data_IF_001301356923
#
_entry.id   IF_001301356923
#
_cell.length_a   1.000
_cell.length_b   1.000
_cell.length_c   1.000
_cell.angle_alpha   90.00
_cell.angle_beta   90.00
_cell.angle_gamma   90.00
#
_symmetry.space_group_name_H-M   'P 1'
#
loop_
_entity.id
_entity.type
_entity.pdbx_description
1 polymer ?
#
# COMPACT_ATOMS: atom_id res chain seq x y z
N UNK A 1 53.29 -35.46 -23.40
CA UNK A 1 52.22 -33.70 -23.17
C UNK A 1 51.45 -34.21 -22.02
N UNK A 2 51.64 -33.44 -21.41
CA UNK A 2 50.75 -32.92 -19.74
C UNK A 2 50.14 -32.08 -20.17
N UNK A 3 48.73 -32.75 -19.86
CA UNK A 3 47.85 -31.79 -20.03
C UNK A 3 46.98 -31.75 -18.93
N UNK A 4 47.51 -30.56 -17.56
CA UNK A 4 46.74 -29.88 -16.74
C UNK A 4 44.88 -29.47 -16.31
N UNK A 5 44.17 -30.03 -16.23
CA UNK A 5 43.12 -29.48 -16.00
C UNK A 5 43.15 -28.95 -15.13
N UNK A 6 42.81 -27.62 -14.83
CA UNK A 6 42.43 -26.56 -14.04
C UNK A 6 40.99 -26.29 -13.93
N UNK A 7 40.44 -27.28 -12.34
CA UNK A 7 39.11 -27.03 -12.17
C UNK A 7 39.04 -25.94 -11.41
N UNK A 8 38.12 -25.03 -12.09
CA UNK A 8 36.88 -23.26 -11.63
C UNK A 8 36.96 -23.83 -10.70
N UNK A 9 36.63 -23.43 -9.56
CA UNK A 9 35.93 -23.32 -8.28
C UNK A 9 35.10 -22.72 -8.65
N UNK A 10 34.30 -22.68 -8.58
CA UNK A 10 32.82 -21.32 -8.45
C UNK A 10 32.85 -21.53 -6.85
N UNK A 11 33.45 -20.37 -6.45
CA UNK A 11 32.60 -19.91 -5.06
C UNK A 11 31.82 -19.51 -5.10
N UNK A 12 30.32 -19.50 -4.11
CA UNK A 12 29.43 -18.95 -4.35
C UNK A 12 29.16 -17.68 -3.06
N UNK A 13 29.15 -16.89 -4.25
CA UNK A 13 29.04 -15.70 -3.69
C UNK A 13 27.33 -15.41 -2.24
N UNK A 14 28.14 -15.83 -1.16
CA UNK A 14 27.36 -15.35 0.31
C UNK A 14 26.75 -13.99 -0.18
N UNK A 15 25.63 -13.69 -0.80
CA UNK A 15 24.90 -12.52 -0.59
C UNK A 15 24.95 -12.36 1.20
N UNK A 16 25.75 -11.29 1.43
CA UNK A 16 25.46 -11.18 3.05
C UNK A 16 24.24 -10.19 2.84
N UNK A 17 23.29 -10.88 3.13
CA UNK A 17 21.34 -10.23 3.59
C UNK A 17 21.99 -10.39 5.50
N UNK A 18 21.32 -8.65 5.95
CA UNK A 18 21.71 -8.94 7.46
C UNK A 18 20.99 -10.73 8.30
N UNK A 19 22.18 -11.07 9.24
CA UNK A 19 22.32 -12.21 9.93
C UNK A 19 21.16 -12.26 10.74
N UNK A 20 19.68 -12.65 10.04
CA UNK A 20 18.66 -13.19 10.93
C UNK A 20 19.34 -14.43 11.83
N UNK A 21 18.67 -14.58 12.91
CA UNK A 21 19.35 -15.16 13.96
C UNK A 21 18.31 -16.91 13.76
N UNK A 22 16.78 -16.40 13.64
CA UNK A 22 16.10 -17.66 13.08
C UNK A 22 15.33 -17.38 11.90
N UNK A 23 15.47 -17.76 10.83
CA UNK A 23 14.69 -17.40 9.86
C UNK A 23 14.08 -18.83 8.80
N UNK A 24 13.33 -18.76 8.61
CA UNK A 24 12.62 -19.71 7.20
C UNK A 24 11.56 -18.76 6.23
N UNK A 25 11.36 -19.80 4.70
CA UNK A 25 10.78 -19.66 3.85
C UNK A 25 9.23 -19.53 4.32
N UNK A 26 8.42 -18.32 3.70
CA UNK A 26 6.89 -18.29 3.80
C UNK A 26 6.23 -18.57 2.03
N UNK A 27 6.03 -19.36 1.65
CA UNK A 27 4.92 -19.62 0.76
C UNK A 27 4.04 -19.65 0.50
N UNK A 28 3.25 -19.20 -0.61
CA UNK A 28 1.79 -19.53 -1.04
C UNK A 28 1.30 -19.72 -2.27
N UNK A 29 0.82 -20.36 -2.74
CA UNK A 29 0.21 -20.59 -4.04
C UNK A 29 -0.76 -21.05 -3.82
N UNK A 30 -1.82 -19.62 -4.81
CA UNK A 30 -3.01 -20.58 -4.65
C UNK A 30 -4.28 -20.01 -6.16
N UNK A 31 -4.71 -21.14 -6.37
CA UNK A 31 -5.57 -21.01 -7.52
C UNK A 31 -6.82 -20.15 -7.40
N UNK A 32 -6.97 -19.05 -8.58
CA UNK A 32 -7.91 -17.65 -8.35
C UNK A 32 -8.90 -18.34 -9.36
N UNK A 33 -9.28 -19.42 -9.04
CA UNK A 33 -10.70 -20.59 -10.28
C UNK A 33 -11.78 -19.52 -9.72
N UNK A 34 -12.57 -18.63 -10.05
CA UNK A 34 -13.86 -17.93 -9.68
C UNK A 34 -13.81 -17.33 -8.40
N UNK A 35 -12.59 -16.84 -8.06
CA UNK A 35 -12.19 -15.46 -7.13
C UNK A 35 -12.32 -14.71 -7.49
N UNK A 36 -13.04 -13.48 -6.73
CA UNK A 36 -12.93 -12.15 -7.79
C UNK A 36 -12.28 -11.07 -6.88
N UNK A 37 -12.09 -11.32 -5.70
CA UNK A 37 -11.59 -10.67 -4.70
C UNK A 37 -10.35 -11.65 -3.79
N UNK A 38 -9.27 -10.66 -3.92
CA UNK A 38 -8.18 -10.88 -2.68
C UNK A 38 -8.11 -10.25 -2.04
N UNK A 39 -8.09 -10.23 -0.37
CA UNK A 39 -7.81 -9.46 0.81
C UNK A 39 -6.64 -10.21 1.53
N UNK A 40 -5.96 -9.13 1.80
CA UNK A 40 -4.79 -9.63 2.29
C UNK A 40 -4.24 -8.37 3.67
N UNK A 41 -4.45 -9.46 4.99
CA UNK A 41 -4.09 -8.51 6.35
C UNK A 41 -2.30 -9.03 6.82
N UNK A 42 -1.97 -7.46 6.48
CA UNK A 42 -0.74 -7.97 6.56
C UNK A 42 0.22 -7.52 8.13
N UNK A 43 -1.10 -6.88 9.32
CA UNK A 43 -1.11 -6.92 10.57
C UNK A 43 0.68 -5.58 10.78
N UNK A 44 1.80 -5.51 11.26
CA UNK A 44 2.89 -5.46 10.70
C UNK A 44 4.14 -5.44 9.87
N UNK A 45 3.91 -6.20 8.87
CA UNK A 45 4.60 -6.81 7.71
C UNK A 45 4.39 -6.45 6.39
N UNK A 46 5.78 -6.07 5.71
CA UNK A 46 5.60 -5.50 4.64
C UNK A 46 5.33 -6.05 3.23
N UNK A 47 4.49 -5.52 2.15
CA UNK A 47 4.16 -6.37 1.19
C UNK A 47 4.68 -5.49 -0.06
N UNK A 48 5.33 -6.32 -0.97
CA UNK A 48 5.12 -6.09 -2.48
C UNK A 48 4.56 -6.77 -3.25
N UNK A 49 3.04 -6.37 -3.81
CA UNK A 49 2.18 -6.32 -4.45
C UNK A 49 2.70 -6.51 -6.15
N UNK A 50 2.44 -7.14 -6.93
CA UNK A 50 2.59 -7.21 -8.18
C UNK A 50 1.09 -7.89 -9.26
N UNK A 51 0.41 -7.19 -9.55
CA UNK A 51 -0.69 -7.51 -11.05
C UNK A 51 0.63 -7.87 -12.37
N UNK A 52 -0.32 -8.84 -12.45
CA UNK A 52 0.25 -9.28 -13.89
C UNK A 52 -0.41 -9.57 -15.37
N UNK A 53 -0.71 -9.67 -16.34
CA UNK A 53 -1.74 -10.30 -17.24
C UNK A 53 -1.15 -11.50 -17.56
N UNK A 54 0.11 -11.84 -17.54
CA UNK A 54 0.63 -13.37 -17.54
C UNK A 54 0.00 -14.15 -16.40
N UNK A 55 0.14 -13.41 -15.18
CA UNK A 55 0.07 -14.36 -13.91
C UNK A 55 -1.42 -15.60 -14.29
N UNK A 56 -1.09 -16.67 -13.77
CA UNK A 56 -2.28 -18.15 -13.49
C UNK A 56 -2.93 -17.63 -12.20
N UNK A 57 -2.56 -17.56 -11.25
CA UNK A 57 -3.03 -17.57 -10.22
C UNK A 57 -2.43 -16.63 -9.14
N UNK A 58 -2.46 -16.77 -7.55
CA UNK A 58 -1.69 -16.21 -7.02
C UNK A 58 -0.11 -16.96 -6.37
N UNK A 59 0.48 -15.96 -6.19
CA UNK A 59 2.08 -16.88 -6.09
C UNK A 59 2.54 -15.65 -4.74
N UNK A 60 2.69 -15.74 -3.80
CA UNK A 60 3.36 -15.26 -2.53
C UNK A 60 4.59 -16.39 -2.14
N UNK A 61 5.65 -15.35 -1.98
CA UNK A 61 6.97 -15.43 -1.55
C UNK A 61 7.48 -14.59 -0.19
N UNK A 62 7.99 -15.18 0.44
CA UNK A 62 8.67 -14.26 1.89
C UNK A 62 9.57 -14.83 2.55
N UNK A 63 10.60 -14.41 3.44
CA UNK A 63 11.45 -14.27 4.31
C UNK A 63 11.00 -14.41 5.56
N UNK A 64 10.41 -14.70 6.67
CA UNK A 64 10.05 -14.63 8.28
C UNK A 64 11.59 -14.78 8.55
N UNK A 65 11.84 -13.13 9.45
CA UNK A 65 12.72 -13.34 10.08
C UNK A 65 12.83 -13.00 12.21
N UNK A 66 13.29 -13.86 12.76
CA UNK A 66 12.82 -13.70 14.06
C UNK A 66 14.02 -13.61 15.37
N UNK A 67 14.19 -12.86 16.13
CA UNK A 67 14.92 -12.57 17.45
C UNK A 67 15.06 -14.34 18.04
N UNK A 68 14.13 -15.02 17.99
CA UNK A 68 13.61 -16.57 18.80
C UNK A 68 12.81 -17.27 17.72
N UNK A 69 13.25 -18.96 17.91
CA UNK A 69 11.83 -19.62 17.28
C UNK A 69 10.21 -19.42 17.52
N UNK A 70 10.22 -19.14 18.70
CA UNK A 70 8.45 -19.14 18.82
C UNK A 70 8.02 -17.97 17.86
N UNK A 71 8.64 -16.63 17.68
CA UNK A 71 8.16 -15.69 16.98
C UNK A 71 8.22 -15.92 15.64
N UNK A 72 9.44 -17.08 15.48
CA UNK A 72 9.33 -17.52 13.88
C UNK A 72 8.21 -18.17 13.69
N UNK A 73 8.00 -19.26 14.27
CA UNK A 73 6.48 -19.80 14.07
C UNK A 73 5.35 -19.06 14.38
N UNK A 74 5.33 -17.84 14.98
CA UNK A 74 4.03 -17.25 14.76
C UNK A 74 3.79 -16.75 13.33
N UNK A 75 5.33 -16.14 12.97
CA UNK A 75 4.65 -15.48 11.30
C UNK A 75 4.63 -16.94 10.68
N UNK A 76 3.09 -16.63 10.42
CA UNK A 76 2.75 -17.38 9.17
C UNK A 76 1.98 -16.39 8.52
N UNK A 77 2.13 -17.00 6.93
CA UNK A 77 1.21 -16.78 5.97
C UNK A 77 0.16 -18.00 5.58
N UNK A 78 -0.92 -17.40 6.00
CA UNK A 78 -2.80 -18.42 6.01
C UNK A 78 -3.46 -17.89 4.76
N UNK A 79 -4.07 -19.02 3.98
CA UNK A 79 -5.13 -18.45 3.37
C UNK A 79 -6.74 -19.02 3.23
N UNK A 80 -7.54 -18.83 3.60
CA UNK A 80 -8.67 -19.47 3.54
C UNK A 80 -9.80 -18.78 2.42
N UNK A 81 -10.83 -19.31 1.82
CA UNK A 81 -11.77 -19.03 1.23
C UNK A 81 -13.34 -18.86 1.94
N UNK A 82 -13.63 -17.74 1.74
CA UNK A 82 -15.16 -17.26 1.72
C UNK A 82 -15.80 -16.74 0.80
N UNK A 83 -16.60 -18.19 -0.12
CA UNK A 83 -17.19 -17.23 -1.07
C UNK A 83 -16.14 -17.69 -2.49
N UNK A 84 -16.73 -16.22 -2.92
CA UNK A 84 -16.17 -15.74 -4.36
C UNK A 84 -14.43 -14.94 -3.59
N UNK A 85 -14.59 -14.83 -2.56
CA UNK A 85 -13.22 -14.16 -1.90
C UNK A 85 -12.19 -14.88 -1.30
N UNK A 86 -10.20 -14.87 -1.86
CA UNK A 86 -9.85 -15.31 -0.99
C UNK A 86 -8.89 -14.43 0.11
N UNK A 87 -8.97 -15.14 1.20
CA UNK A 87 -8.36 -13.88 2.37
C UNK A 87 -7.10 -14.41 2.80
N UNK A 88 -6.25 -13.74 2.91
CA UNK A 88 -4.71 -14.06 3.31
C UNK A 88 -4.55 -13.14 4.39
N UNK A 89 -4.01 -14.39 5.60
CA UNK A 89 -3.39 -13.47 6.87
C UNK A 89 -2.23 -13.76 7.06
N UNK A 90 -1.65 -12.62 7.46
CA UNK A 90 -0.05 -12.66 7.21
C UNK A 90 0.35 -12.13 9.15
N UNK A 91 0.83 -12.80 9.37
CA UNK A 91 1.71 -12.97 10.93
C UNK A 91 0.32 -13.50 11.92
N UNK A 92 0.51 -12.78 13.22
CA UNK A 92 0.25 -13.65 14.49
C UNK A 92 -1.55 -14.13 14.75
N UNK A 93 -1.12 -15.42 14.65
CA UNK A 93 -2.07 -15.83 15.40
C UNK A 93 -1.99 -15.98 16.58
N UNK A 94 -2.28 -15.19 17.81
CA UNK A 94 -2.20 -14.88 18.95
C UNK A 94 -1.27 -16.15 20.03
N UNK A 95 -0.01 -15.43 20.18
CA UNK A 95 0.74 -15.71 21.77
C UNK A 95 1.34 -14.32 22.20
N UNK A 96 0.60 -13.37 23.11
CA UNK A 96 1.40 -12.74 24.03
C UNK A 96 1.88 -13.12 25.05
N UNK A 97 3.58 -13.38 24.77
CA UNK A 97 4.32 -13.54 25.92
C UNK A 97 5.41 -12.51 25.91
N UNK A 98 4.99 -12.01 27.62
CA UNK A 98 5.91 -10.66 28.39
C UNK A 98 7.68 -11.56 28.65
N UNK A 99 8.32 -10.83 27.48
CA UNK A 99 9.90 -11.52 27.50
C UNK A 99 10.98 -10.34 28.08
N UNK A 100 11.45 -9.99 29.45
CA UNK A 100 12.56 -9.90 29.56
C UNK A 100 14.12 -9.61 28.72
N UNK A 101 14.72 -8.57 28.95
CA UNK A 101 16.08 -7.93 28.51
C UNK A 101 16.92 -8.96 27.09
N UNK A 102 15.92 -8.22 26.16
CA UNK A 102 17.23 -8.50 24.86
C UNK A 102 16.38 -8.01 23.68
N UNK A 103 16.92 -8.20 22.60
CA UNK A 103 16.17 -6.92 21.26
C UNK A 103 15.35 -8.05 20.57
N UNK A 104 13.81 -7.79 20.83
CA UNK A 104 12.75 -8.55 20.22
C UNK A 104 12.99 -7.84 18.96
N UNK A 105 12.93 -8.52 18.03
CA UNK A 105 12.27 -8.32 16.41
C UNK A 105 11.84 -9.58 16.07
N UNK A 106 10.72 -9.45 14.72
CA UNK A 106 10.22 -10.63 14.24
C UNK A 106 9.54 -9.66 13.05
N UNK A 107 9.99 -9.73 11.47
CA UNK A 107 9.46 -9.56 9.80
C UNK A 107 9.38 -10.55 9.45
N UNK A 108 8.38 -9.97 8.45
CA UNK A 108 8.59 -11.35 7.26
C UNK A 108 8.07 -9.67 5.90
N UNK A 109 9.36 -9.96 4.66
CA UNK A 109 9.14 -9.19 4.00
C UNK A 109 8.39 -10.52 2.82
N UNK A 110 7.46 -9.59 2.31
CA UNK A 110 6.38 -10.70 1.28
C UNK A 110 6.06 -10.02 -0.20
N UNK A 111 6.66 -10.59 -1.12
CA UNK A 111 6.78 -11.03 -2.56
C UNK A 111 5.69 -11.73 -2.86
N UNK A 112 3.93 -10.97 -3.21
CA UNK A 112 3.37 -11.35 -4.00
C UNK A 112 2.94 -10.49 -5.51
N UNK A 113 2.55 -11.59 -6.17
CA UNK A 113 1.44 -11.94 -7.67
C UNK A 113 0.50 -12.46 -8.12
N UNK A 114 -0.84 -11.54 -8.38
CA UNK A 114 -1.43 -12.48 -8.87
C UNK A 114 -2.08 -11.86 -10.66
N UNK A 115 -3.15 -12.37 -11.04
CA UNK A 115 -3.59 -11.80 -12.00
C UNK A 115 -4.41 -10.08 -11.94
N UNK A 116 -3.77 -9.25 -12.89
CA UNK A 116 -4.54 -8.00 -12.68
C UNK A 116 -5.67 -7.64 -12.54
N UNK A 117 -6.60 -8.69 -13.16
CA UNK A 117 -7.81 -8.08 -13.58
C UNK A 117 -8.63 -8.52 -11.61
N UNK A 118 -8.11 -9.68 -11.10
CA UNK A 118 -8.31 -9.31 -9.65
C UNK A 118 -8.83 -8.12 -8.67
N UNK A 119 -9.71 -7.72 -8.23
CA UNK A 119 -9.12 -6.71 -7.11
C UNK A 119 -8.66 -7.14 -6.14
N UNK A 120 -8.31 -6.49 -5.57
CA UNK A 120 -7.49 -6.58 -4.36
C UNK A 120 -8.13 -5.53 -3.28
N UNK A 121 -8.06 -6.10 -1.70
CA UNK A 121 -8.35 -5.40 -0.70
C UNK A 121 -6.89 -5.42 0.19
N UNK A 122 -5.78 -5.23 0.81
CA UNK A 122 -5.05 -4.86 1.37
C UNK A 122 -5.26 -3.87 2.84
N UNK A 123 -5.32 -4.97 4.43
CA UNK A 123 -5.05 -4.18 5.24
C UNK A 123 -3.95 -4.44 6.33
N UNK A 124 -3.08 -2.58 6.38
CA UNK A 124 -1.93 -2.87 6.93
C UNK A 124 -2.32 -1.68 8.61
N UNK A 125 -1.41 -2.66 9.64
CA UNK A 125 -1.58 -1.38 10.38
C UNK A 125 -0.06 -0.78 10.62
N UNK A 126 0.77 -1.71 10.66
CA UNK A 126 2.34 -0.60 10.76
C UNK A 126 3.17 -1.44 9.12
N UNK A 127 3.04 -2.41 8.70
CA UNK A 127 3.71 -2.22 7.47
C UNK A 127 3.88 -1.70 6.55
N UNK A 128 4.44 -1.63 5.69
CA UNK A 128 4.24 -0.32 4.48
C UNK A 128 3.63 -1.62 3.20
N UNK A 129 3.19 -0.66 2.54
CA UNK A 129 2.77 -1.67 0.77
C UNK A 129 2.94 -1.09 -0.33
N UNK A 130 3.78 -1.40 -1.21
CA UNK A 130 4.16 -1.58 -1.93
C UNK A 130 3.14 -2.19 -3.30
N UNK A 131 2.14 -1.39 -4.06
CA UNK A 131 0.86 -1.99 -4.71
C UNK A 131 1.17 -1.35 -6.31
N UNK A 132 0.75 -2.40 -7.07
CA UNK A 132 1.41 -1.76 -8.61
C UNK A 132 1.02 -3.40 -9.58
N UNK A 133 0.57 -2.47 -10.67
CA UNK A 133 -0.08 -3.23 -11.88
C UNK A 133 -1.30 -4.01 -11.79
N UNK A 134 -2.16 -3.23 -11.00
CA UNK A 134 -3.52 -4.00 -10.71
C UNK A 134 -4.68 -3.00 -11.60
N UNK A 135 -5.66 -3.88 -11.75
CA UNK A 135 -6.77 -2.83 -12.17
C UNK A 135 -7.79 -2.34 -11.09
N UNK A 136 -7.93 -2.88 -10.09
CA UNK A 136 -8.82 -2.27 -8.84
C UNK A 136 -7.89 -2.61 -7.69
N UNK A 137 -7.96 -1.55 -6.36
CA UNK A 137 -7.43 -1.90 -5.24
C UNK A 137 -8.08 -0.61 -4.43
N UNK A 138 -8.03 -1.43 -3.20
CA UNK A 138 -8.95 -0.71 -1.76
C UNK A 138 -7.62 -0.97 -1.22
N UNK A 139 -7.31 -0.26 -0.46
CA UNK A 139 -6.25 0.07 0.88
C UNK A 139 -6.95 0.60 2.59
N UNK A 140 -6.58 -0.11 3.32
CA UNK A 140 -6.72 0.60 4.67
C UNK A 140 -5.53 0.73 5.16
N UNK A 141 -4.38 1.71 6.02
CA UNK A 141 -3.20 1.67 6.72
C UNK A 141 -3.97 2.95 7.77
N UNK A 142 -3.61 2.51 8.83
CA UNK A 142 -3.22 2.86 10.01
C UNK A 142 -2.02 3.93 10.47
N UNK A 143 -0.70 3.46 10.43
CA UNK A 143 0.17 3.90 10.36
C UNK A 143 1.19 3.68 9.48
N UNK A 144 1.00 2.46 8.26
CA UNK A 144 1.92 1.66 7.56
C UNK A 144 1.67 3.15 6.34
N UNK A 145 3.40 2.87 5.79
CA UNK A 145 3.39 3.89 4.31
C UNK A 145 2.76 3.04 3.30
N UNK A 146 2.44 3.62 2.26
CA UNK A 146 1.37 3.11 1.01
C UNK A 146 2.42 4.18 -0.23
N UNK A 147 3.24 2.82 -1.22
CA UNK A 147 3.28 3.11 -2.33
C UNK A 147 2.49 2.21 -3.32
N UNK A 148 1.83 3.05 -4.06
CA UNK A 148 0.90 2.68 -5.09
C UNK A 148 0.62 3.38 -6.37
N UNK A 149 1.09 2.47 -7.37
CA UNK A 149 1.75 2.82 -8.98
C UNK A 149 0.86 1.77 -9.60
N UNK A 150 0.81 2.39 -10.96
CA UNK A 150 0.27 1.98 -11.97
C UNK A 150 -0.71 0.99 -12.10
N UNK A 151 -2.24 1.56 -11.68
CA UNK A 151 -3.33 1.15 -11.45
C UNK A 151 -4.60 1.59 -12.63
N UNK A 152 -4.21 0.49 -13.19
CA UNK A 152 -6.06 0.81 -14.03
C UNK A 152 -7.08 1.42 -14.17
N UNK A 153 -7.51 1.02 -12.78
CA UNK A 153 -8.59 1.56 -12.34
C UNK A 153 -9.14 2.26 -11.30
N UNK A 154 -9.96 1.83 -10.65
CA UNK A 154 -10.22 2.93 -9.58
C UNK A 154 -8.84 2.68 -8.11
N UNK A 155 -8.59 3.63 -7.50
CA UNK A 155 -7.93 3.39 -5.75
C UNK A 155 -9.06 3.39 -5.04
N UNK A 156 -9.32 3.22 -3.96
CA UNK A 156 -9.82 3.80 -2.64
C UNK A 156 -8.96 3.01 -1.29
N UNK A 157 -8.75 4.40 -0.57
CA UNK A 157 -8.11 4.50 0.27
C UNK A 157 -8.49 5.15 1.44
N UNK A 158 -8.26 4.35 2.73
CA UNK A 158 -8.25 4.99 4.27
C UNK A 158 -6.98 5.10 4.56
N UNK A 159 -6.11 6.35 4.89
CA UNK A 159 -5.18 6.40 5.54
C UNK A 159 -4.99 7.04 6.98
N UNK A 160 -4.86 7.09 8.22
CA UNK A 160 -4.62 7.40 9.50
C UNK A 160 -3.73 8.28 9.69
N UNK A 161 -2.46 7.34 9.82
CA UNK A 161 -1.10 8.12 10.22
C UNK A 161 -0.12 7.97 9.85
N UNK A 162 0.09 6.54 8.55
CA UNK A 162 1.09 6.99 7.40
C UNK A 162 0.71 7.59 6.18
N UNK A 163 1.94 7.78 5.38
CA UNK A 163 1.95 8.80 4.00
C UNK A 163 1.49 7.29 3.14
N UNK A 164 0.89 8.22 2.21
CA UNK A 164 0.43 7.61 0.72
C UNK A 164 1.40 8.10 -0.38
N UNK A 165 2.21 7.40 -1.20
CA UNK A 165 2.59 7.90 -2.47
C UNK A 165 2.07 7.13 -4.08
N UNK A 166 1.04 7.99 -4.49
CA UNK A 166 0.29 7.35 -5.48
C UNK A 166 0.27 7.98 -6.59
N UNK A 167 0.84 7.00 -7.96
CA UNK A 167 0.90 7.49 -8.93
C UNK A 167 0.46 6.80 -10.00
N UNK A 168 -0.04 7.04 -11.25
CA UNK A 168 -0.31 6.80 -12.83
C UNK A 168 -1.23 5.81 -12.41
N UNK A 169 -2.64 6.52 -11.44
CA UNK A 169 -3.96 5.97 -11.04
C UNK A 169 -4.66 6.06 -12.16
N UNK A 170 -6.07 4.83 -12.17
CA UNK A 170 -7.45 5.61 -12.83
C UNK A 170 -8.22 6.60 -12.44
N UNK A 171 -8.44 6.58 -10.99
CA UNK A 171 -9.26 7.14 -10.41
C UNK A 171 -9.00 6.65 -8.82
N UNK A 172 -9.39 8.08 -8.45
CA UNK A 172 -8.63 8.15 -6.82
C UNK A 172 -9.60 8.45 -6.18
N UNK A 173 -10.16 7.47 -4.84
CA UNK A 173 -11.24 7.69 -3.71
C UNK A 173 -10.40 7.50 -2.55
N UNK A 174 -10.48 8.79 -1.51
CA UNK A 174 -10.23 8.12 -0.12
C UNK A 174 -11.22 8.73 0.76
N UNK A 175 -11.58 7.90 1.22
CA UNK A 175 -12.60 7.96 2.59
C UNK A 175 -12.17 9.15 3.73
N UNK A 176 -11.21 8.71 4.18
CA UNK A 176 -10.76 9.88 5.36
C UNK A 176 -9.29 9.51 5.30
N UNK A 177 -8.62 10.49 4.96
CA UNK A 177 -7.19 10.57 5.41
C UNK A 177 -7.16 11.32 6.36
N UNK A 178 -6.11 10.97 7.82
CA UNK A 178 -5.67 11.01 9.19
C UNK A 178 -4.83 12.56 9.42
N UNK A 179 -3.99 11.92 9.73
CA UNK A 179 -2.39 12.88 9.91
C UNK A 179 -1.61 12.76 9.31
N UNK A 180 -1.60 11.66 8.37
CA UNK A 180 -0.53 11.21 7.66
C UNK A 180 -0.89 12.21 6.11
N UNK A 181 0.25 11.84 5.28
CA UNK A 181 0.20 12.83 3.93
C UNK A 181 0.23 11.78 2.97
N UNK A 182 -0.79 12.74 1.87
CA UNK A 182 -1.20 12.01 0.39
C UNK A 182 -0.32 12.65 -0.60
N UNK A 183 0.10 12.20 -1.40
CA UNK A 183 0.75 12.98 -2.78
C UNK A 183 0.11 12.02 -3.92
N UNK A 184 -0.70 12.73 -4.32
CA UNK A 184 -1.06 12.08 -5.69
C UNK A 184 -0.75 12.25 -6.93
N UNK A 185 -0.29 11.76 -8.21
CA UNK A 185 0.31 12.22 -9.41
C UNK A 185 -0.45 11.48 -10.16
N UNK A 186 -0.36 11.98 -11.57
CA UNK A 186 -0.92 11.28 -13.07
C UNK A 186 -2.38 11.02 -12.57
N UNK A 187 -3.44 11.62 -12.16
CA UNK A 187 -4.63 10.80 -12.29
C UNK A 187 -5.76 10.63 -13.51
N UNK A 188 -5.67 9.85 -14.17
CA UNK A 188 -6.37 9.86 -15.64
C UNK A 188 -7.84 10.32 -15.33
N UNK A 189 -8.69 9.90 -14.65
CA UNK A 189 -10.36 10.54 -14.38
C UNK A 189 -10.24 11.53 -12.93
N UNK A 190 -10.69 11.34 -11.84
CA UNK A 190 -11.49 12.19 -10.75
C UNK A 190 -10.55 11.59 -9.79
N UNK A 191 -10.49 13.18 -8.91
CA UNK A 191 -10.56 12.86 -7.40
C UNK A 191 -11.26 13.15 -6.53
N UNK A 192 -12.06 11.75 -5.31
CA UNK A 192 -13.00 12.69 -4.21
C UNK A 192 -12.39 11.68 -2.87
N UNK A 193 -12.16 13.07 -2.46
CA UNK A 193 -12.12 12.73 -0.77
C UNK A 193 -12.72 13.40 -0.33
N UNK A 194 -13.25 12.50 1.08
CA UNK A 194 -14.23 12.66 2.17
C UNK A 194 -13.95 13.71 3.36
N UNK A 195 -13.20 13.19 3.98
CA UNK A 195 -11.83 14.07 5.15
C UNK A 195 -11.06 13.93 5.37
N UNK A 196 -10.49 15.12 5.24
CA UNK A 196 -8.51 15.40 5.31
C UNK A 196 -8.53 15.91 6.99
N UNK A 197 -7.73 15.21 7.62
CA UNK A 197 -7.91 15.33 8.89
C UNK A 197 -6.90 16.67 9.15
N UNK A 198 -5.67 16.62 9.87
CA UNK A 198 -4.64 17.37 10.03
C UNK A 198 -3.21 16.94 9.32
N UNK A 199 -3.52 16.03 8.20
CA UNK A 199 -2.15 15.81 7.19
C UNK A 199 -2.28 16.38 5.68
N UNK A 200 -1.04 16.77 5.39
CA UNK A 200 -1.40 17.29 4.14
C UNK A 200 -1.51 16.79 2.77
N UNK A 201 -2.07 17.21 1.83
CA UNK A 201 -2.94 16.30 0.38
C UNK A 201 -2.01 16.99 -0.48
N UNK A 202 -1.30 16.67 -1.72
CA UNK A 202 -0.49 17.27 -2.68
C UNK A 202 -1.59 16.71 -3.76
N UNK A 203 -2.32 17.13 -4.67
CA UNK A 203 -2.66 16.72 -6.02
C UNK A 203 -2.02 17.22 -7.35
N UNK A 204 -1.64 16.25 -8.14
CA UNK A 204 -0.87 16.59 -9.02
C UNK A 204 -1.34 16.29 -10.78
N UNK A 205 -1.64 17.04 -12.05
CA UNK A 205 -1.75 16.38 -12.88
C UNK A 205 -3.60 15.39 -12.93
N UNK A 206 -4.41 16.15 -13.22
CA UNK A 206 -5.58 15.30 -12.51
C UNK A 206 -6.74 15.59 -14.22
N UNK A 207 -7.08 14.66 -14.66
CA UNK A 207 -7.44 14.42 -15.98
C UNK A 207 -9.38 14.78 -15.62
N UNK A 208 -9.68 14.81 -14.48
CA UNK A 208 -11.33 15.25 -14.24
C UNK A 208 -11.09 16.00 -13.13
N UNK A 209 -12.60 15.49 -12.66
CA UNK A 209 -12.80 16.48 -11.72
C UNK A 209 -11.88 16.36 -10.19
N UNK A 210 -11.82 17.34 -9.55
CA UNK A 210 -11.53 17.07 -8.03
C UNK A 210 -12.45 17.48 -6.90
N UNK A 211 -12.66 16.63 -5.79
CA UNK A 211 -13.61 17.18 -5.45
C UNK A 211 -13.11 16.39 -3.60
N UNK A 212 -13.01 17.60 -2.52
CA UNK A 212 -12.95 17.47 -1.41
C UNK A 212 -13.61 17.65 -0.63
N UNK A 213 -14.21 16.94 0.02
CA UNK A 213 -15.50 17.24 1.48
C UNK A 213 -15.51 18.29 2.17
N UNK A 214 -14.04 18.02 3.28
CA UNK A 214 -13.69 18.57 3.88
C UNK A 214 -12.29 18.58 4.81
N UNK A 215 -11.92 19.71 4.76
CA UNK A 215 -10.29 20.00 5.12
C UNK A 215 -10.35 19.87 6.28
N UNK A 216 -9.58 19.38 7.84
CA UNK A 216 -9.23 20.07 8.98
C UNK A 216 -8.35 20.74 9.14
N UNK A 217 -6.95 20.62 9.66
CA UNK A 217 -6.40 21.32 9.73
C UNK A 217 -4.93 21.41 9.18
N UNK A 218 -5.27 20.58 7.80
CA UNK A 218 -3.80 20.02 7.05
C UNK A 218 -3.65 21.18 5.98
N UNK A 219 -2.84 21.25 5.11
CA UNK A 219 -2.81 21.70 4.39
C UNK A 219 -3.24 21.01 2.62
N UNK A 220 -4.43 21.77 1.54
CA UNK A 220 -4.40 21.03 0.49
C UNK A 220 -3.92 21.89 -1.11
N UNK A 221 -2.92 21.31 -1.67
CA UNK A 221 -2.17 21.68 -3.06
C UNK A 221 -2.86 20.92 -4.00
N UNK A 222 -3.10 21.95 -4.88
CA UNK A 222 -3.81 20.86 -6.37
C UNK A 222 -3.48 21.65 -7.34
N UNK A 223 -2.91 21.16 -8.23
CA UNK A 223 -2.02 21.51 -8.88
C UNK A 223 -2.34 20.95 -10.78
N UNK A 224 -2.94 21.62 -11.97
CA UNK A 224 -3.13 20.78 -13.24
C UNK A 224 -4.10 19.67 -13.54
N UNK A 225 -5.12 20.87 -12.87
CA UNK A 225 -6.90 19.80 -13.09
C UNK A 225 -7.49 20.26 -14.35
N UNK A 226 -7.43 19.21 -14.99
CA UNK A 226 -8.28 19.49 -16.47
C UNK A 226 -10.09 20.26 -16.03
N UNK A 227 -10.62 19.23 -15.11
CA UNK A 227 -12.28 19.71 -14.76
C UNK A 227 -11.95 20.54 -13.43
N UNK A 228 -13.33 20.40 -13.08
CA UNK A 228 -13.71 21.08 -11.57
C UNK A 228 -12.74 21.00 -10.42
N UNK A 229 -12.75 22.03 -9.89
CA UNK A 229 -12.16 21.62 -8.24
C UNK A 229 -12.82 22.00 -7.31
N UNK A 230 -13.53 21.44 -6.57
CA UNK A 230 -14.55 21.83 -5.54
C UNK A 230 -13.68 21.37 -4.17
N UNK A 231 -14.06 22.23 -3.52
CA UNK A 231 -14.00 21.75 -1.45
C UNK A 231 -15.24 22.20 -0.92
N UNK A 232 -15.71 21.86 -0.18
CA UNK A 232 -16.68 21.84 0.74
C UNK A 232 -16.61 22.26 1.92
N UNK A 233 -16.35 22.15 2.47
CA UNK A 233 -15.66 22.45 4.20
C UNK A 233 -14.36 22.72 4.63
N UNK A 234 -13.34 23.86 4.58
CA UNK A 234 -12.33 24.46 5.36
C UNK A 234 -12.20 24.85 6.63
N UNK A 235 -11.49 23.84 7.38
CA UNK A 235 -11.61 24.56 9.27
C UNK A 235 -10.09 25.54 8.92
N UNK A 236 -8.79 25.49 9.68
CA UNK A 236 -7.87 26.46 9.66
C UNK A 236 -6.81 25.76 8.80
N UNK A 237 -6.47 24.84 7.45
CA UNK A 237 -5.54 24.66 6.77
C UNK A 237 -6.10 25.33 5.47
N UNK A 238 -4.66 25.76 4.60
CA UNK A 238 -4.91 26.41 3.29
C UNK A 238 -4.92 25.43 1.98
N UNK A 239 -5.99 26.10 1.31
CA UNK A 239 -5.78 25.58 0.16
C UNK A 239 -5.40 26.61 -1.28
N UNK A 240 -3.98 25.96 -1.52
CA UNK A 240 -3.43 26.57 -2.63
C UNK A 240 -3.74 25.78 -3.78
N UNK A 241 -4.02 26.75 -4.87
CA UNK A 241 -4.46 25.91 -6.20
C UNK A 241 -3.85 26.27 -7.73
N UNK A 242 -3.70 25.55 -8.64
CA UNK A 242 -2.96 26.49 -9.67
C UNK A 242 -2.90 25.31 -10.93
N UNK A 243 -3.88 26.18 -12.11
CA UNK A 243 -3.83 25.83 -13.69
C UNK A 243 -5.17 24.66 -13.62
N UNK A 244 -6.16 25.46 -13.07
CA UNK A 244 -7.53 24.05 -13.04
C UNK A 244 -8.09 25.00 -14.26
N UNK A 245 -8.45 24.14 -14.97
CA UNK A 245 -9.15 24.19 -16.30
C UNK A 245 -10.71 24.31 -16.46
N UNK A 246 -11.20 23.65 -14.96
CA UNK A 246 -12.66 24.24 -14.78
C UNK A 246 -13.01 24.96 -13.81
N UNK A 247 -14.21 25.04 -13.24
CA UNK A 247 -15.01 25.61 -12.12
C UNK A 247 -13.74 25.79 -11.12
N UNK A 248 -13.67 26.82 -10.46
CA UNK A 248 -13.18 26.60 -8.56
C UNK A 248 -14.26 26.56 -7.53
N UNK A 249 -14.17 26.10 -6.75
CA UNK A 249 -14.73 26.54 -5.67
C UNK A 249 -14.87 25.98 -4.52
N UNK A 250 -14.01 27.44 -3.60
CA UNK A 250 -13.21 26.75 -2.19
C UNK A 250 -13.86 27.79 -1.34
N UNK A 251 -14.09 27.28 -0.16
CA UNK A 251 -14.62 28.11 1.01
C UNK A 251 -13.58 29.01 1.08
N UNK A 252 -14.16 30.52 1.47
CA UNK A 252 -13.37 31.96 2.02
C UNK A 252 -13.09 31.33 3.09
N UNK A 253 -12.04 32.23 4.15
CA UNK A 253 -11.99 32.05 5.29
C UNK A 253 -12.86 33.85 5.30
N UNK A 254 -13.86 33.36 6.59
CA UNK A 254 -14.58 34.85 6.82
C UNK A 254 -13.95 35.84 7.42
N UNK A 255 -13.01 36.75 7.18
CA UNK A 255 -12.01 38.00 7.71
C UNK A 255 -13.26 38.20 8.20
N UNK A 256 -13.80 38.20 9.32
CA UNK A 256 -15.15 39.29 9.94
C UNK A 256 -14.04 40.23 11.11
N UNK A 257 -13.84 41.08 10.15
CA UNK A 257 -14.24 42.54 11.38
C UNK A 257 -13.36 42.73 12.18
#
# INVERSE_FOLDING_TARGET
>A
MRYLLALLVLLPLSAMGAECRYSAPRDLHDDLNGVHRVEIELHSQDLHLAGSNSAAGLQLSGRACASSQEQLDNLQVTSHREGDQLIIEVGEHHSFNVRVFGVSYAYLDLQAQLPANVAVSVDTNSGDAYLSGLTQLQVHSDSGDLHINDISGEVSLSVESGDAEISDVGSLRAGSVGSGDVKARNIRNGVNFGSVGSGDITLEHVGGNVYVGTIGSGDLVVRDVRGDFVVGAKGSGDVSHSDIGGKVSVPHDDDDD
#
